data_IF_032759486827
#
_entry.id   IF_032759486827
#
_cell.length_a   1.000
_cell.length_b   1.000
_cell.length_c   1.000
_cell.angle_alpha   90.00
_cell.angle_beta   90.00
_cell.angle_gamma   90.00
#
_symmetry.space_group_name_H-M   'P 1'
#
loop_
_entity.id
_entity.type
_entity.pdbx_description
1 polymer ?
#
# COMPACT_ATOMS: atom_id res chain seq x y z
N UNK A 1 21.32 0.34 -8.56
CA UNK A 1 20.66 -0.77 -8.45
C UNK A 1 19.59 -0.37 -7.65
N UNK A 2 18.32 -0.78 -8.39
CA UNK A 2 16.70 -0.13 -7.69
C UNK A 2 16.43 -1.06 -6.52
N UNK A 3 16.83 0.06 -5.28
CA UNK A 3 16.25 -0.96 -3.98
C UNK A 3 14.68 -0.58 -3.73
N UNK A 4 13.69 -0.87 -5.02
CA UNK A 4 12.27 -0.51 -4.71
C UNK A 4 12.00 -0.87 -3.67
N UNK A 5 10.95 -0.33 -2.89
CA UNK A 5 10.23 -0.95 -1.86
C UNK A 5 9.22 -1.91 -2.06
N UNK A 6 8.99 -2.87 -1.88
CA UNK A 6 7.99 -3.74 -2.73
C UNK A 6 7.28 -3.84 -1.18
N UNK A 7 5.95 -3.48 -1.25
CA UNK A 7 4.81 -3.71 -0.19
C UNK A 7 4.06 -5.14 -0.67
N UNK A 8 3.94 -5.82 0.52
CA UNK A 8 3.18 -6.96 -0.01
C UNK A 8 1.95 -6.95 0.65
N UNK A 9 0.75 -7.14 0.31
CA UNK A 9 -0.72 -7.19 0.04
C UNK A 9 -1.25 -8.53 0.93
N UNK A 10 -2.05 -8.69 1.41
CA UNK A 10 -3.02 -9.94 1.52
C UNK A 10 -4.40 -9.83 1.85
N UNK A 11 -5.06 -10.19 1.18
CA UNK A 11 -6.80 -10.28 1.13
C UNK A 11 -7.07 -11.27 1.51
N UNK A 12 -8.35 -11.13 2.23
CA UNK A 12 -9.33 -12.46 2.84
C UNK A 12 -10.33 -12.85 1.62
N UNK A 13 -10.74 -13.86 1.82
CA UNK A 13 -11.43 -14.46 0.85
C UNK A 13 -13.09 -13.71 1.06
N UNK A 14 -13.04 -12.60 1.75
CA UNK A 14 -14.35 -11.72 1.07
C UNK A 14 -13.71 -10.51 0.55
N UNK A 15 -12.34 -10.40 0.23
CA UNK A 15 -11.94 -9.54 -0.47
C UNK A 15 -11.43 -8.23 0.21
N UNK A 16 -11.34 -8.41 1.83
CA UNK A 16 -11.27 -7.17 2.18
C UNK A 16 -9.30 -7.50 2.87
N UNK A 17 -8.58 -6.20 2.90
CA UNK A 17 -7.33 -6.01 3.46
C UNK A 17 -6.83 -6.81 4.41
N UNK A 18 -6.28 -7.97 4.47
CA UNK A 18 -6.16 -8.51 5.79
C UNK A 18 -4.74 -7.89 6.59
N UNK A 19 -3.65 -8.00 5.58
CA UNK A 19 -2.69 -7.57 6.17
C UNK A 19 -1.97 -6.63 5.03
N UNK A 20 -1.16 -5.68 5.40
CA UNK A 20 -0.40 -5.05 4.48
C UNK A 20 0.83 -4.42 5.16
N UNK A 21 2.63 -4.48 3.86
CA UNK A 21 3.84 -4.28 4.84
C UNK A 21 3.29 -2.66 5.00
N UNK A 22 4.62 -1.86 5.24
CA UNK A 22 4.89 -0.52 4.80
C UNK A 22 3.70 0.17 5.08
N UNK A 23 3.04 0.04 6.68
CA UNK A 23 1.41 0.69 6.90
C UNK A 23 2.08 1.71 7.71
N UNK A 24 1.36 3.13 7.79
CA UNK A 24 1.47 4.17 8.62
C UNK A 24 1.41 3.98 9.64
N UNK A 25 2.09 4.42 10.64
CA UNK A 25 0.87 4.66 12.54
C UNK A 25 0.04 5.26 12.42
N UNK A 26 -1.39 4.82 12.39
CA UNK A 26 -2.45 5.96 12.05
C UNK A 26 -3.26 5.41 11.15
N UNK A 27 -3.16 4.52 9.79
CA UNK A 27 -4.28 4.17 8.85
C UNK A 27 -4.53 2.65 9.34
N UNK A 28 -5.41 2.14 9.15
CA UNK A 28 -5.77 0.27 8.77
C UNK A 28 -5.41 -0.15 7.81
N UNK A 29 -5.16 -1.42 7.79
CA UNK A 29 -4.61 -2.04 6.24
C UNK A 29 -5.44 -1.84 5.30
N UNK A 30 -6.21 -1.28 5.02
CA UNK A 30 -7.76 -1.19 4.13
C UNK A 30 -7.23 0.38 3.75
N UNK A 31 -7.24 1.22 4.88
CA UNK A 31 -7.10 2.76 4.20
C UNK A 31 -5.87 2.97 3.37
N UNK A 32 -4.86 2.13 3.81
CA UNK A 32 -3.52 2.52 3.48
C UNK A 32 -3.76 1.89 1.71
N UNK A 33 -4.14 0.04 2.06
CA UNK A 33 -4.45 -0.23 0.35
C UNK A 33 -5.40 0.89 -0.42
N UNK A 34 -6.53 1.41 -0.13
CA UNK A 34 -7.01 2.09 -0.76
C UNK A 34 -6.64 4.05 -0.88
N UNK A 35 -5.79 4.24 -0.25
CA UNK A 35 -4.97 5.42 -0.53
C UNK A 35 -3.61 4.73 -1.81
N UNK A 36 -3.09 3.62 -1.46
CA UNK A 36 -2.21 3.25 -2.68
C UNK A 36 -2.52 2.96 -4.06
N UNK A 37 -3.90 2.61 -4.43
CA UNK A 37 -4.46 1.98 -5.34
C UNK A 37 -4.76 3.24 -6.32
N UNK A 38 -5.07 4.46 -5.35
CA UNK A 38 -5.43 5.69 -5.89
C UNK A 38 -4.40 6.70 -6.25
N UNK A 39 -3.09 6.31 -5.95
CA UNK A 39 -1.91 7.23 -5.98
C UNK A 39 -1.27 5.99 -7.58
N UNK A 40 -1.06 7.41 -8.53
CA UNK A 40 -1.06 7.26 -9.89
C UNK A 40 1.01 7.04 -10.20
N UNK A 41 1.07 5.83 -10.41
CA UNK A 41 2.29 5.34 -11.23
C UNK A 41 2.98 4.24 -10.38
N UNK A 42 1.87 3.48 -9.33
CA UNK A 42 2.35 2.85 -8.52
C UNK A 42 2.39 1.74 -9.44
N UNK A 43 3.72 0.74 -9.58
CA UNK A 43 3.52 -0.74 -9.97
C UNK A 43 3.11 -1.66 -9.44
N UNK A 44 1.43 -1.70 -9.56
CA UNK A 44 0.52 -2.75 -8.75
C UNK A 44 0.47 -3.78 -9.48
N UNK A 45 0.76 -5.15 -9.21
CA UNK A 45 0.59 -6.47 -9.33
C UNK A 45 -0.05 -7.08 -8.79
N UNK A 46 -0.85 -7.50 -9.56
CA UNK A 46 -1.99 -8.45 -8.48
C UNK A 46 -1.47 -9.85 -8.90
N UNK A 47 -1.60 -10.50 -7.43
CA UNK A 47 -1.01 -12.58 -7.11
C UNK A 47 -2.01 -13.12 -7.28
N UNK A 48 -2.04 -14.47 -7.97
CA UNK A 48 -3.37 -14.93 -7.17
C UNK A 48 -3.20 -15.65 -6.19
N UNK A 49 -4.51 -16.25 -5.72
CA UNK A 49 -4.71 -16.95 -4.52
C UNK A 49 -4.80 -15.34 -3.58
N UNK A 50 -5.37 -14.24 -3.63
CA UNK A 50 -5.49 -13.46 -3.09
C UNK A 50 -4.46 -12.44 -2.49
N UNK A 51 -3.24 -12.03 -3.12
CA UNK A 51 -2.17 -10.90 -2.88
C UNK A 51 -2.31 -10.46 -3.91
N UNK A 52 -1.18 -9.17 -3.42
CA UNK A 52 -1.20 -8.41 -4.32
C UNK A 52 0.39 -7.67 -4.12
N UNK A 53 1.41 -7.23 -4.71
CA UNK A 53 2.35 -6.01 -4.79
C UNK A 53 2.88 -4.79 -4.88
N UNK A 54 2.73 -3.99 -4.12
CA UNK A 54 3.17 -2.65 -4.76
C UNK A 54 4.66 -2.57 -4.37
N UNK A 55 5.45 -1.53 -6.01
CA UNK A 55 6.43 -1.41 -6.01
C UNK A 55 6.29 -0.31 -5.98
N UNK A 56 7.12 0.28 -5.12
CA UNK A 56 7.52 1.91 -4.94
C UNK A 56 8.92 2.37 -4.64
N UNK A 57 8.96 3.53 -5.09
CA UNK A 57 10.17 4.16 -5.64
C UNK A 57 10.70 4.68 -3.63
N UNK A 58 11.95 4.34 -2.98
CA UNK A 58 12.23 4.30 -1.81
C UNK A 58 11.95 5.74 -1.63
N UNK A 59 12.37 6.74 -2.38
CA UNK A 59 12.01 8.28 -2.08
C UNK A 59 10.45 9.02 -2.19
N UNK A 60 9.53 8.19 -2.64
CA UNK A 60 8.42 8.66 -2.80
C UNK A 60 7.81 7.92 -1.44
N UNK A 61 8.20 7.00 -0.72
CA UNK A 61 7.88 6.26 0.58
C UNK A 61 7.26 7.09 1.17
N UNK A 62 8.31 7.97 1.39
CA UNK A 62 8.20 8.87 2.83
C UNK A 62 6.86 9.96 2.83
N UNK A 63 6.88 10.75 1.46
CA UNK A 63 5.79 11.27 1.28
C UNK A 63 4.57 10.68 1.32
N UNK A 64 4.49 9.57 0.92
CA UNK A 64 3.18 8.73 0.73
C UNK A 64 2.80 8.55 1.70
N UNK A 65 3.77 7.93 2.72
CA UNK A 65 2.78 7.76 4.34
C UNK A 65 2.24 8.96 5.01
N UNK A 66 2.83 10.28 4.39
CA UNK A 66 2.61 11.37 5.04
C UNK A 66 1.15 11.95 4.74
N UNK A 67 1.49 11.72 3.26
CA UNK A 67 0.07 12.18 2.67
C UNK A 67 -1.15 10.62 3.12
N UNK A 68 -0.99 9.64 3.00
CA UNK A 68 -2.03 8.57 3.95
C UNK A 68 -2.58 8.91 5.19
N UNK A 69 -1.64 9.52 6.00
CA UNK A 69 -2.07 9.75 7.26
C UNK A 69 -3.06 11.23 7.23
N UNK A 70 -2.38 12.26 6.78
CA UNK A 70 -3.85 13.21 6.35
C UNK A 70 -4.81 13.20 5.46
N UNK A 71 -4.87 12.48 4.63
CA UNK A 71 -6.12 11.81 4.18
C UNK A 71 -7.36 10.91 5.44
N UNK A 72 -6.66 10.33 6.09
CA UNK A 72 -7.04 9.40 7.26
C UNK A 72 -7.14 10.20 8.17
N UNK A 73 -6.77 11.72 8.50
CA UNK A 73 -7.26 12.86 9.22
C UNK A 73 -8.13 13.79 8.90
N UNK A 74 -7.88 13.62 7.89
CA UNK A 74 -9.19 14.76 7.16
C UNK A 74 -10.53 14.05 6.66
#
# INVERSE_FOLDING_TARGET
>A
MSTDVMIHVRFAPDGTVMEIGERPAGCTAQQWFNFLTRQSGLSYLTLSGGRAVFRIAPDAMGGLHEQAVAEVAA
#
